data_IF_190220017153
#
_entry.id   IF_190220017153
#
_cell.length_a   1.000
_cell.length_b   1.000
_cell.length_c   1.000
_cell.angle_alpha   90.00
_cell.angle_beta   90.00
_cell.angle_gamma   90.00
#
_symmetry.space_group_name_H-M   'P 1'
#
loop_
_entity.id
_entity.type
_entity.pdbx_description
1 polymer ?
#
# COMPACT_ATOMS: atom_id res chain seq x y z
N UNK A 1 1.32 42.48 2.14
CA UNK A 1 0.56 41.53 2.21
C UNK A 1 1.33 40.23 1.77
N UNK A 2 1.47 38.96 2.74
CA UNK A 2 1.49 37.78 1.98
C UNK A 2 1.05 37.14 1.01
N UNK A 3 1.03 37.00 0.18
CA UNK A 3 -0.01 35.71 -0.97
C UNK A 3 0.21 34.50 -0.18
N UNK A 4 -1.20 33.96 0.49
CA UNK A 4 -1.00 32.88 1.13
C UNK A 4 -1.03 31.82 0.18
N UNK A 5 0.28 30.64 -0.53
CA UNK A 5 0.23 29.85 -1.10
C UNK A 5 -1.12 28.88 -0.89
N UNK A 6 -1.53 28.54 -1.96
CA UNK A 6 -2.82 27.67 -2.86
C UNK A 6 -2.12 26.36 -2.32
N UNK A 7 -2.59 25.71 -1.79
CA UNK A 7 -2.62 24.48 -1.08
C UNK A 7 -2.80 22.99 -2.23
N UNK A 8 -3.79 23.17 -2.95
CA UNK A 8 -3.83 22.60 -4.01
C UNK A 8 -3.39 22.64 -5.41
N UNK A 9 -2.28 23.54 -5.27
CA UNK A 9 -1.39 23.86 -6.55
C UNK A 9 0.24 23.77 -5.55
N UNK A 10 1.18 22.10 -6.51
CA UNK A 10 1.73 22.35 -6.38
C UNK A 10 3.18 21.48 -7.41
N UNK A 11 3.99 22.32 -7.62
CA UNK A 11 5.17 21.41 -8.25
C UNK A 11 5.92 19.98 -8.03
N UNK A 12 5.92 19.13 -8.48
CA UNK A 12 6.40 18.05 -7.96
C UNK A 12 7.58 17.88 -9.46
N UNK A 13 8.92 17.56 -8.69
CA UNK A 13 10.04 17.53 -9.54
C UNK A 13 10.68 16.28 -9.30
N UNK A 14 10.64 15.67 -10.70
CA UNK A 14 11.16 14.36 -10.93
C UNK A 14 12.86 14.41 -11.51
N UNK A 15 13.66 13.28 -10.86
CA UNK A 15 15.03 13.23 -10.89
C UNK A 15 15.90 12.63 -12.43
N UNK A 16 15.71 13.26 -13.49
CA UNK A 16 16.03 13.05 -14.53
C UNK A 16 17.42 12.14 -14.59
N UNK A 17 18.17 11.44 -13.18
CA UNK A 17 19.16 10.60 -13.53
C UNK A 17 19.13 9.19 -12.79
N UNK A 18 17.31 9.44 -12.36
CA UNK A 18 16.60 8.40 -11.99
C UNK A 18 15.94 7.17 -12.82
N UNK A 19 15.98 6.44 -13.10
CA UNK A 19 15.59 5.16 -14.45
C UNK A 19 13.57 5.54 -13.86
N UNK A 20 13.65 5.37 -12.55
CA UNK A 20 12.00 5.24 -12.42
C UNK A 20 11.52 6.61 -12.61
N UNK A 21 11.75 7.65 -11.83
CA UNK A 21 11.22 8.97 -12.02
C UNK A 21 11.20 9.37 -13.18
N UNK A 22 12.06 9.08 -14.26
CA UNK A 22 12.02 9.16 -15.66
C UNK A 22 10.57 8.34 -16.43
N UNK A 23 10.60 7.23 -15.76
CA UNK A 23 9.67 6.47 -16.27
C UNK A 23 8.08 6.93 -15.88
N UNK A 24 8.14 7.22 -14.73
CA UNK A 24 6.95 8.07 -14.34
C UNK A 24 6.47 9.47 -14.99
N UNK A 25 7.47 10.17 -14.67
CA UNK A 25 7.24 11.38 -15.87
C UNK A 25 6.94 11.36 -17.38
N UNK A 26 7.57 10.30 -17.63
CA UNK A 26 7.52 9.52 -19.07
C UNK A 26 5.46 9.28 -18.93
N UNK A 27 5.19 8.45 -18.30
CA UNK A 27 3.79 7.79 -18.20
C UNK A 27 3.13 8.76 -17.79
N UNK A 28 3.36 9.63 -17.01
CA UNK A 28 2.09 11.30 -16.98
C UNK A 28 1.79 12.01 -17.88
N UNK A 29 3.57 11.86 -18.84
CA UNK A 29 3.07 12.98 -19.96
C UNK A 29 2.29 12.74 -21.00
N UNK A 30 1.94 11.10 -20.96
CA UNK A 30 1.09 10.36 -22.19
C UNK A 30 -0.13 10.84 -21.88
N UNK A 31 -0.56 10.45 -20.55
CA UNK A 31 -1.92 10.84 -19.75
C UNK A 31 -2.68 12.14 -19.75
N UNK A 32 -4.00 12.36 -19.76
CA UNK A 32 -4.43 13.35 -19.46
C UNK A 32 -6.40 13.10 -18.92
N UNK A 33 -6.44 13.76 -17.50
CA UNK A 33 -5.86 14.47 -16.28
C UNK A 33 -5.30 13.83 -16.13
N UNK A 34 -3.26 14.43 -15.79
CA UNK A 34 -2.52 14.04 -15.12
C UNK A 34 -2.63 13.97 -13.66
N UNK A 35 -3.46 14.64 -12.86
CA UNK A 35 -3.78 14.88 -11.83
C UNK A 35 -4.79 13.33 -10.95
N UNK A 36 -5.56 13.24 -12.31
CA UNK A 36 -6.18 12.09 -11.93
C UNK A 36 -5.98 10.95 -11.15
N UNK A 37 -4.67 10.85 -12.31
CA UNK A 37 -4.04 9.10 -12.26
C UNK A 37 -3.23 9.63 -10.89
N UNK A 38 -2.64 10.22 -10.55
CA UNK A 38 -1.78 10.67 -9.25
C UNK A 38 -2.65 10.24 -8.00
N UNK A 39 -3.60 11.29 -8.11
CA UNK A 39 -4.97 10.85 -7.33
C UNK A 39 -5.03 9.07 -6.95
N UNK A 40 -5.40 8.35 -8.46
CA UNK A 40 -5.80 6.72 -8.80
C UNK A 40 -4.49 5.82 -7.87
N UNK A 41 -3.42 6.35 -7.88
CA UNK A 41 -2.07 6.03 -7.69
C UNK A 41 -1.73 5.64 -6.16
N UNK A 42 -2.23 7.18 -5.46
CA UNK A 42 -1.93 7.28 -4.25
C UNK A 42 -2.95 6.48 -3.42
N UNK A 43 -4.32 6.53 -3.59
CA UNK A 43 -5.13 5.87 -3.33
C UNK A 43 -5.21 4.53 -3.57
N UNK A 44 -4.74 3.68 -4.74
CA UNK A 44 -4.87 2.53 -5.00
C UNK A 44 -3.51 2.08 -3.64
N UNK A 45 -2.02 2.80 -3.91
CA UNK A 45 -1.43 2.64 -2.99
C UNK A 45 -1.31 2.05 -1.32
N UNK A 46 -2.40 3.35 -0.92
CA UNK A 46 -3.04 3.21 0.75
C UNK A 46 -3.90 2.28 1.16
N UNK A 47 -4.78 2.17 -0.20
CA UNK A 47 -5.70 0.76 -0.12
C UNK A 47 -5.63 -0.83 0.23
N UNK A 48 -4.15 -0.52 -0.71
CA UNK A 48 -3.76 -2.04 -0.59
C UNK A 48 -2.95 -2.86 0.36
N UNK A 49 -3.09 -1.71 1.56
CA UNK A 49 -2.45 -2.51 2.83
C UNK A 49 -0.80 -2.38 2.43
N UNK A 50 -0.29 -1.77 1.57
CA UNK A 50 1.36 -2.04 1.28
C UNK A 50 2.08 -0.56 2.21
N UNK A 51 1.39 -0.52 3.15
CA UNK A 51 1.84 0.80 4.55
C UNK A 51 2.53 0.20 5.17
N UNK A 52 4.14 -0.44 4.94
CA UNK A 52 5.04 -0.75 5.61
C UNK A 52 5.79 0.48 5.50
N UNK A 53 4.70 2.03 5.39
CA UNK A 53 5.61 3.39 5.48
C UNK A 53 5.52 3.53 6.99
N UNK A 54 6.59 3.45 7.43
CA UNK A 54 7.32 3.50 8.85
C UNK A 54 6.34 5.01 9.76
N UNK A 55 5.91 4.70 10.63
CA UNK A 55 5.07 5.89 11.24
C UNK A 55 5.37 7.14 11.88
N UNK A 56 6.53 7.45 11.32
CA UNK A 56 7.77 8.48 11.56
C UNK A 56 7.42 9.48 10.08
N UNK A 57 7.25 8.93 9.26
CA UNK A 57 7.38 9.53 7.59
C UNK A 57 5.92 10.13 6.91
N UNK A 58 5.31 9.49 8.35
CA UNK A 58 3.56 10.31 8.17
C UNK A 58 3.56 10.42 9.64
N UNK A 59 3.17 12.01 10.04
CA UNK A 59 2.41 12.37 11.32
C UNK A 59 1.63 13.80 11.12
N UNK A 60 -0.04 13.91 11.69
CA UNK A 60 -0.57 13.10 11.57
C UNK A 60 -1.32 14.20 10.72
N UNK A 61 -2.67 13.07 9.74
CA UNK A 61 -3.83 13.96 9.30
C UNK A 61 -4.86 13.24 10.06
N UNK A 62 -4.79 12.26 10.55
CA UNK A 62 -5.67 11.30 11.08
C UNK A 62 -5.85 11.57 12.60
N UNK A 63 -5.64 12.40 13.55
CA UNK A 63 -6.41 12.31 14.77
C UNK A 63 -7.54 13.25 14.59
N UNK A 64 -8.43 12.22 14.52
CA UNK A 64 -9.98 12.15 15.21
C UNK A 64 -10.28 10.94 15.38
N UNK A 65 -10.10 10.72 16.75
CA UNK A 65 -10.11 9.41 17.30
C UNK A 65 -11.64 9.03 17.62
N UNK A 66 -12.82 8.13 16.95
CA UNK A 66 -13.25 7.66 18.03
C UNK A 66 -12.90 6.40 17.79
N UNK A 67 -12.36 5.43 18.91
CA UNK A 67 -12.46 4.06 19.39
C UNK A 67 -12.30 2.79 18.72
N UNK A 68 -10.93 2.08 18.11
CA UNK A 68 -10.90 1.20 18.09
C UNK A 68 -9.34 1.26 18.75
N UNK A 69 -9.45 -0.04 19.70
CA UNK A 69 -7.88 -0.79 19.84
C UNK A 69 -7.59 -1.54 19.07
N UNK A 70 -6.21 -1.56 18.72
CA UNK A 70 -5.95 -2.80 18.01
C UNK A 70 -4.71 -3.09 18.49
N UNK A 71 -5.04 -4.20 19.68
CA UNK A 71 -4.08 -5.68 20.28
C UNK A 71 -4.49 -6.51 19.34
N UNK A 72 -3.66 -6.51 17.87
CA UNK A 72 -3.83 -7.32 16.90
C UNK A 72 -2.49 -7.51 16.98
N UNK A 73 -1.62 -8.91 17.62
CA UNK A 73 -0.43 -9.32 17.03
C UNK A 73 -0.40 -10.20 15.84
N UNK A 74 0.08 -9.39 14.63
CA UNK A 74 0.50 -9.71 13.61
C UNK A 74 1.71 -10.73 13.54
N UNK A 75 0.63 -12.27 13.59
CA UNK A 75 1.62 -13.40 13.16
C UNK A 75 1.91 -13.07 11.72
N UNK A 76 3.55 -13.03 11.44
CA UNK A 76 4.02 -13.23 10.09
C UNK A 76 3.10 -13.95 9.15
N UNK A 77 2.64 -13.46 7.93
CA UNK A 77 2.03 -14.90 7.15
C UNK A 77 2.93 -15.48 6.60
N UNK A 78 2.57 -17.08 5.92
CA UNK A 78 3.20 -17.63 5.79
C UNK A 78 4.28 -17.43 4.76
N UNK A 79 5.31 -18.22 4.57
CA UNK A 79 6.42 -17.74 3.80
C UNK A 79 6.20 -18.06 2.59
N UNK A 80 6.51 -17.78 1.24
CA UNK A 80 6.37 -18.45 -0.10
C UNK A 80 6.67 -19.39 -0.01
N UNK A 81 5.65 -20.71 -0.39
CA UNK A 81 5.82 -22.24 -0.71
C UNK A 81 7.42 -21.76 -2.11
N UNK A 82 7.73 -22.53 -2.32
CA UNK A 82 8.82 -22.92 -2.54
C UNK A 82 8.03 -23.77 -3.84
N UNK A 83 7.98 -23.59 -5.17
CA UNK A 83 7.26 -24.57 -6.42
C UNK A 83 7.99 -26.18 -6.44
N UNK A 84 8.61 -26.72 -5.67
CA UNK A 84 9.25 -27.60 -5.66
C UNK A 84 9.15 -28.62 -4.03
N UNK A 85 8.36 -27.58 -3.39
CA UNK A 85 7.71 -28.32 -1.86
C UNK A 85 6.95 -29.25 -1.90
N UNK A 86 6.72 -30.76 -2.54
CA UNK A 86 5.75 -31.43 -1.92
C UNK A 86 4.82 -31.43 -0.95
N UNK A 87 3.51 -30.86 -1.68
CA UNK A 87 2.41 -30.92 -0.38
C UNK A 87 2.14 -32.54 0.30
N UNK A 88 2.78 -32.43 1.55
CA UNK A 88 2.42 -33.79 2.72
C UNK A 88 1.31 -33.62 2.92
N UNK A 89 0.91 -35.12 3.04
CA UNK A 89 -0.71 -35.60 3.36
C UNK A 89 -0.88 -34.52 5.05
N UNK A 90 -0.10 -34.19 5.71
CA UNK A 90 -0.03 -33.54 7.26
C UNK A 90 -0.67 -32.04 6.92
N UNK A 91 0.04 -31.33 5.52
CA UNK A 91 -0.24 -30.11 5.25
C UNK A 91 -1.70 -29.96 4.23
N UNK A 92 -2.17 -31.16 3.69
CA UNK A 92 -3.72 -31.52 3.43
C UNK A 92 -4.39 -31.73 4.25
N UNK A 93 -4.22 -32.37 5.47
CA UNK A 93 -5.15 -32.65 6.40
C UNK A 93 -5.37 -31.02 7.38
N UNK A 94 -4.61 -30.83 6.98
CA UNK A 94 -4.30 -29.21 7.94
C UNK A 94 -5.12 -28.20 7.52
N UNK A 95 -5.35 -27.92 6.14
CA UNK A 95 -5.73 -27.54 5.25
C UNK A 95 -7.18 -27.60 4.95
N UNK A 96 -7.92 -28.50 5.42
CA UNK A 96 -9.03 -29.44 5.51
C UNK A 96 -9.46 -29.08 6.47
N UNK A 97 -8.95 -29.54 7.99
CA UNK A 97 -9.40 -28.89 9.04
C UNK A 97 -9.79 -27.32 9.16
N UNK A 98 -8.93 -26.63 8.48
CA UNK A 98 -9.02 -25.06 8.74
C UNK A 98 -10.52 -24.51 7.76
N UNK A 99 -10.29 -25.17 6.54
CA UNK A 99 -11.68 -25.13 5.87
C UNK A 99 -13.28 -25.36 6.69
N UNK A 100 -12.85 -26.40 7.13
CA UNK A 100 -14.10 -26.79 8.08
C UNK A 100 -14.79 -25.86 9.08
N UNK A 101 -13.61 -25.49 9.76
CA UNK A 101 -14.22 -24.52 10.49
C UNK A 101 -14.49 -23.08 10.33
N UNK A 102 -14.35 -22.86 8.89
CA UNK A 102 -14.88 -21.54 8.30
C UNK A 102 -16.53 -21.66 8.00
N UNK A 103 -17.00 -22.90 8.09
CA UNK A 103 -18.59 -23.48 7.29
C UNK A 103 -18.89 -23.54 8.56
N UNK A 104 -19.02 -22.98 9.70
CA UNK A 104 -20.00 -23.10 11.19
C UNK A 104 -20.34 -22.08 10.90
#
# INVERSE_FOLDING_TARGET
MREKKNEFVFTIGFKKKDPEHVRVAKMLNEMDPKNQFIVNAVLCYVDSGYVNVRPWNLQPLFVQAENIQPSVQIKQGPKPLKEDEELDENDARTIMQSLKNFRA
#
